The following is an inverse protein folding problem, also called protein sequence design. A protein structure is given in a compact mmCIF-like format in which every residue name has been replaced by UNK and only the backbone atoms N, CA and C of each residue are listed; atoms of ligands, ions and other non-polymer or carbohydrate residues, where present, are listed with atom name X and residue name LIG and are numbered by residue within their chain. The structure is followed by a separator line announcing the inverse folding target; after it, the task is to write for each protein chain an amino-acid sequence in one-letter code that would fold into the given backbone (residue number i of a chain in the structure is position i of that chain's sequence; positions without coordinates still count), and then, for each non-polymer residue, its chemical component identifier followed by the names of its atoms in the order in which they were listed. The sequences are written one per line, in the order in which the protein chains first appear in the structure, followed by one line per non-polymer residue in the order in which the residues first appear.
data_IF_095900641654
#
_entry.id   IF_095900641654
#
_cell.length_a   1.000
_cell.length_b   1.000
_cell.length_c   1.000
_cell.angle_alpha   90.00
_cell.angle_beta   90.00
_cell.angle_gamma   90.00
#
_symmetry.space_group_name_H-M   'P 1'
#
loop_
_entity.id
_entity.type
_entity.pdbx_description
1 polymer ?
#
# COMPACT_ATOMS: atom_id res chain seq x y z
N UNK A 1 -33.72 25.78 14.74
CA UNK A 1 -34.55 24.42 15.07
C UNK A 1 -34.61 23.58 13.76
N UNK A 2 -35.25 23.98 12.21
CA UNK A 2 -35.63 23.69 11.21
C UNK A 2 -33.89 23.29 10.64
N UNK A 3 -32.79 24.20 10.20
CA UNK A 3 -31.55 24.12 9.72
C UNK A 3 -30.72 22.84 10.50
N UNK A 4 -31.03 22.60 11.82
CA UNK A 4 -30.11 22.04 12.88
C UNK A 4 -30.47 20.10 12.63
N UNK A 5 -32.22 20.37 12.35
CA UNK A 5 -32.80 19.13 12.06
C UNK A 5 -32.35 18.46 10.78
N UNK A 6 -32.23 19.20 9.40
CA UNK A 6 -31.64 19.11 8.24
C UNK A 6 -30.40 19.05 7.96
N UNK A 7 -29.64 19.81 8.86
CA UNK A 7 -28.27 19.14 9.16
C UNK A 7 -28.06 17.83 9.29
N UNK A 8 -28.66 17.74 11.03
CA UNK A 8 -28.53 16.28 11.70
C UNK A 8 -28.74 14.98 10.83
N UNK A 9 -30.11 15.41 9.84
CA UNK A 9 -30.45 13.92 8.80
C UNK A 9 -29.26 13.86 7.79
N UNK A 10 -28.69 15.46 7.09
CA UNK A 10 -27.67 15.15 6.41
C UNK A 10 -26.72 14.32 6.96
N UNK A 11 -25.85 14.99 7.81
CA UNK A 11 -24.47 14.53 8.77
C UNK A 11 -24.77 12.64 9.07
N UNK A 12 -26.02 12.64 9.32
CA UNK A 12 -26.35 11.08 9.92
C UNK A 12 -25.75 10.04 8.46
N UNK A 13 -26.43 10.58 7.35
CA UNK A 13 -26.43 10.27 6.13
C UNK A 13 -25.13 9.95 5.65
N UNK A 14 -24.09 10.83 5.86
CA UNK A 14 -23.01 11.17 5.65
C UNK A 14 -22.13 9.99 6.57
N UNK A 15 -22.36 10.22 7.62
CA UNK A 15 -21.70 9.31 8.64
C UNK A 15 -21.98 7.82 8.33
N UNK A 16 -23.15 7.62 7.66
CA UNK A 16 -23.33 6.06 7.39
C UNK A 16 -22.62 5.93 6.28
N UNK A 17 -22.51 6.83 5.08
CA UNK A 17 -21.55 6.28 3.78
C UNK A 17 -20.13 6.47 4.34
N UNK A 18 -19.79 7.29 4.53
CA UNK A 18 -18.34 7.11 4.89
C UNK A 18 -18.15 5.48 6.21
N UNK A 19 -19.21 5.14 7.14
CA UNK A 19 -18.19 3.67 7.11
C UNK A 19 -18.84 2.62 6.34
N UNK A 20 -19.84 3.08 5.47
CA UNK A 20 -20.09 1.53 4.78
C UNK A 20 -18.98 1.66 3.36
N UNK A 21 -18.33 3.11 3.55
CA UNK A 21 -17.14 3.29 2.33
C UNK A 21 -15.68 2.39 3.43
N UNK A 22 -15.76 2.79 4.38
CA UNK A 22 -14.69 1.99 5.42
C UNK A 22 -14.58 0.71 5.17
N UNK A 23 -15.26 0.54 5.20
CA UNK A 23 -15.52 -1.11 5.55
C UNK A 23 -15.30 -1.69 4.38
N UNK A 24 -16.03 -1.03 3.42
CA UNK A 24 -15.64 -2.03 1.87
C UNK A 24 -14.25 -1.52 1.40
N UNK A 25 -13.03 -0.65 2.16
CA UNK A 25 -11.76 -0.25 1.60
C UNK A 25 -11.12 -1.10 2.75
N UNK A 26 -11.55 -1.39 4.01
CA UNK A 26 -10.58 -2.70 4.69
C UNK A 26 -10.78 -3.66 4.58
N UNK A 27 -11.83 -4.29 3.66
CA UNK A 27 -11.90 -5.81 2.98
C UNK A 27 -11.34 -5.87 1.88
N UNK A 28 -11.02 -4.89 0.84
CA UNK A 28 -10.87 -4.97 -0.06
C UNK A 28 -9.05 -4.25 -0.51
N UNK A 29 -8.94 -3.17 -0.96
CA UNK A 29 -7.98 -2.52 -1.13
C UNK A 29 -6.68 -2.51 -0.21
N UNK A 30 -7.36 -2.26 1.08
CA UNK A 30 -6.47 -1.55 2.19
C UNK A 30 -5.91 -3.12 2.71
N UNK A 31 -5.78 -4.19 2.65
CA UNK A 31 -5.42 -5.28 3.29
C UNK A 31 -4.47 -6.02 2.15
N UNK A 32 -5.25 -6.13 1.22
CA UNK A 32 -5.08 -6.98 -0.21
C UNK A 32 -3.70 -6.10 -0.83
N UNK A 33 -3.70 -4.65 -0.83
CA UNK A 33 -2.04 -4.01 -1.07
C UNK A 33 -0.80 -4.48 -0.19
N UNK A 34 -1.13 -4.52 0.66
CA UNK A 34 0.00 -4.96 2.05
C UNK A 34 0.63 -6.67 1.38
N UNK A 35 0.05 -7.69 1.82
CA UNK A 35 -0.60 -8.60 1.58
C UNK A 35 0.22 -8.88 0.14
N UNK A 36 -0.11 -8.41 -1.51
CA UNK A 36 0.16 -8.56 -2.42
C UNK A 36 1.77 -8.18 -2.41
N UNK A 37 2.04 -6.93 -2.14
CA UNK A 37 3.18 -6.31 -1.86
C UNK A 37 4.38 -7.47 -1.24
N UNK A 38 3.56 -8.32 0.39
CA UNK A 38 5.07 -8.67 0.46
C UNK A 38 4.98 -10.15 0.00
N UNK A 39 4.42 -10.58 -1.18
CA UNK A 39 4.15 -12.08 -1.34
C UNK A 39 5.60 -11.26 -2.90
N UNK A 40 5.40 -10.35 -3.57
CA UNK A 40 6.49 -9.98 -4.67
C UNK A 40 7.43 -9.64 -4.26
N UNK A 41 8.02 -9.23 -3.34
CA UNK A 41 9.47 -8.60 -2.66
C UNK A 41 9.69 -9.83 -2.43
N UNK A 42 11.05 -10.10 -3.31
CA UNK A 42 12.54 -10.25 -2.38
C UNK A 42 13.19 -10.55 -0.84
N UNK A 43 13.43 -11.51 -0.33
CA UNK A 43 13.98 -11.23 1.15
C UNK A 43 14.92 -9.84 1.16
N UNK A 44 15.60 -10.22 0.27
CA UNK A 44 16.84 -9.30 0.57
C UNK A 44 16.48 -7.75 0.40
N UNK A 45 15.61 -7.50 -0.89
CA UNK A 45 15.05 -6.10 -0.82
C UNK A 45 14.24 -5.63 0.11
N UNK A 46 13.19 -6.74 0.84
CA UNK A 46 12.09 -5.93 1.59
C UNK A 46 11.20 -5.21 2.23
N UNK A 47 12.80 -4.84 2.95
CA UNK A 47 12.70 -3.78 3.52
C UNK A 47 13.06 -2.40 2.40
N UNK A 48 13.80 -2.10 1.56
CA UNK A 48 13.75 -0.95 0.47
C UNK A 48 12.44 -1.13 -0.05
N UNK A 49 12.28 -2.03 -0.84
CA UNK A 49 11.25 -1.81 -1.36
C UNK A 49 9.94 -1.52 -0.94
N UNK A 50 9.49 -2.22 0.59
CA UNK A 50 8.41 -1.61 1.77
C UNK A 50 8.76 0.04 2.07
N UNK A 51 9.37 0.59 2.49
CA UNK A 51 9.49 2.29 2.33
C UNK A 51 9.68 2.62 1.14
N UNK A 52 9.39 2.34 -0.06
CA UNK A 52 9.30 3.06 -1.40
C UNK A 52 7.33 2.98 -1.46
N UNK A 53 7.36 1.56 -0.98
CA UNK A 53 5.83 1.24 -1.49
C UNK A 53 5.05 2.55 -0.41
N UNK A 54 5.11 2.39 1.14
CA UNK A 54 4.99 2.96 1.99
C UNK A 54 4.45 5.01 1.58
N UNK A 55 5.85 5.51 1.31
CA UNK A 55 6.59 6.90 0.86
C UNK A 55 5.27 6.89 -0.87
N UNK A 56 5.02 5.92 -1.68
CA UNK A 56 4.10 5.97 -2.87
C UNK A 56 2.39 5.97 -2.16
N UNK A 57 2.47 5.34 -1.12
CA UNK A 57 1.46 5.50 -0.43
C UNK A 57 1.18 6.66 0.42
N UNK A 58 1.70 7.23 0.86
CA UNK A 58 1.37 8.78 1.45
C UNK A 58 1.52 10.28 0.85
N UNK A 59 2.30 9.97 -0.27
CA UNK A 59 2.19 11.07 -1.35
C UNK A 59 0.59 11.35 -1.95
N UNK A 60 -0.04 10.61 -2.75
CA UNK A 60 -1.47 11.09 -2.66
C UNK A 60 -2.24 11.94 -1.90
N UNK A 61 -1.74 11.18 -0.56
CA UNK A 61 -2.65 11.68 0.59
C UNK A 61 -2.22 13.47 0.86
N UNK A 62 -0.91 13.71 0.55
CA UNK A 62 -0.49 15.55 0.24
C UNK A 62 -1.41 15.55 -0.79
N UNK A 63 -1.28 15.74 -2.19
CA UNK A 63 -2.07 15.66 -3.54
C UNK A 63 -3.74 15.82 -2.67
N UNK A 64 -4.64 14.88 -2.00
CA UNK A 64 -5.88 15.47 -1.88
C UNK A 64 -5.33 16.27 -0.89
N UNK A 65 -4.91 16.46 0.41
CA UNK A 65 -5.50 18.00 0.64
C UNK A 65 -5.01 19.46 0.25
N UNK A 66 -4.10 19.40 -0.42
CA UNK A 66 -4.38 20.18 -1.65
C UNK A 66 -5.56 20.34 -2.92
N UNK A 67 -5.26 19.53 -3.60
CA UNK A 67 -6.98 19.44 -4.31
C UNK A 67 -8.11 19.69 -3.79
N UNK A 68 -8.41 18.98 -3.07
CA UNK A 68 -9.35 19.56 -2.00
C UNK A 68 -10.53 20.68 -1.65
N UNK A 69 -9.62 21.40 -1.81
CA UNK A 69 -9.84 23.02 -1.22
C UNK A 69 -10.13 23.46 -2.65
N UNK A 70 -9.61 23.22 -3.66
CA UNK A 70 -9.63 23.33 -5.66
C UNK A 70 -10.72 23.68 -5.97
N UNK A 71 -11.36 21.79 -5.63
CA UNK A 71 -12.22 20.88 -6.15
C UNK A 71 -13.28 21.81 -5.52
N UNK A 72 -13.47 21.35 -4.52
CA UNK A 72 -14.89 22.03 -3.31
C UNK A 72 -15.30 23.90 -4.03
N UNK A 73 -14.21 24.55 -4.44
CA UNK A 73 -15.00 25.79 -4.72
C UNK A 73 -15.28 25.69 -5.86
N UNK A 74 -15.52 24.29 -6.98
CA UNK A 74 -16.11 24.55 -8.31
C UNK A 74 -17.13 23.98 -8.10
N UNK A 75 -17.83 22.99 -7.31
CA UNK A 75 -18.88 22.16 -6.79
C UNK A 75 -18.77 20.88 -5.41
N UNK A 76 -19.22 21.40 -4.61
CA UNK A 76 -19.03 20.23 -3.01
C UNK A 76 -19.15 18.95 -3.38
N UNK A 77 -19.73 18.40 -5.17
CA UNK A 77 -19.78 17.15 -5.04
C UNK A 77 -18.72 16.53 -6.30
N UNK A 78 -17.51 17.85 -6.43
CA UNK A 78 -16.61 17.72 -7.39
C UNK A 78 -15.68 16.58 -6.95
N UNK A 79 -15.48 16.54 -5.32
CA UNK A 79 -14.29 15.76 -4.63
C UNK A 79 -14.31 14.60 -4.54
N UNK A 80 -15.60 13.67 -4.72
CA UNK A 80 -16.36 12.86 -4.73
C UNK A 80 -16.45 12.04 -6.24
N UNK A 81 -16.67 13.01 -7.38
CA UNK A 81 -16.50 12.18 -8.70
C UNK A 81 -15.15 12.14 -8.97
N UNK A 82 -14.19 12.74 -8.68
CA UNK A 82 -13.00 13.08 -8.90
C UNK A 82 -12.47 11.57 -8.10
N UNK A 83 -12.53 11.39 -7.35
CA UNK A 83 -12.39 9.69 -6.38
C UNK A 83 -12.88 8.75 -6.88
N UNK A 84 -14.23 8.55 -7.18
CA UNK A 84 -14.47 7.99 -7.78
C UNK A 84 -14.06 7.45 -9.23
N UNK A 85 -13.61 8.32 -9.95
CA UNK A 85 -13.36 8.32 -11.35
C UNK A 85 -10.98 7.69 -10.95
N UNK A 86 -10.84 8.46 -10.32
CA UNK A 86 -9.38 7.68 -9.89
C UNK A 86 -9.52 5.99 -9.37
N UNK A 87 -10.53 5.56 -8.60
CA UNK A 87 -10.75 4.51 -8.12
C UNK A 87 -10.96 3.53 -9.11
N UNK A 88 -11.80 3.75 -9.94
CA UNK A 88 -12.17 3.16 -11.32
C UNK A 88 -11.13 2.51 -12.74
N UNK A 89 -9.99 3.36 -12.32
CA UNK A 89 -9.08 3.77 -13.17
C UNK A 89 -8.00 2.91 -12.23
N UNK A 90 -8.01 3.00 -11.40
CA UNK A 90 -7.26 1.71 -10.35
C UNK A 90 -7.19 0.70 -10.53
N UNK A 91 -8.57 0.38 -10.28
CA UNK A 91 -9.31 -1.15 -10.10
C UNK A 91 -9.08 -1.89 -11.88
N UNK A 92 -9.86 -0.89 -13.07
CA UNK A 92 -9.26 -1.21 -14.20
C UNK A 92 -8.02 -1.81 -14.56
N UNK A 93 -7.05 -0.77 -13.77
CA UNK A 93 -5.19 -1.15 -13.93
C UNK A 93 -4.47 -2.35 -13.21
N UNK A 94 -5.28 -2.06 -11.93
CA UNK A 94 -5.00 -3.43 -11.52
C UNK A 94 -5.55 -4.57 -12.24
N UNK A 95 -7.06 -5.06 -12.09
CA UNK A 95 -7.42 -6.13 -13.08
C UNK A 95 -6.95 -6.45 -14.61
N UNK A 96 -6.19 -5.39 -14.82
CA UNK A 96 -5.49 -5.74 -16.38
C UNK A 96 -4.19 -5.80 -15.78
N UNK A 97 -3.38 -5.77 -14.96
CA UNK A 97 -2.04 -5.90 -14.63
C UNK A 97 -1.28 -6.83 -13.59
N UNK A 98 -2.47 -7.12 -13.10
CA UNK A 98 -1.98 -8.25 -11.80
C UNK A 98 -1.77 -9.10 -12.40
N UNK A 99 -0.63 -10.16 -12.18
CA UNK A 99 -0.56 -11.74 -12.07
C UNK A 99 -1.50 -11.90 -11.14
N UNK A 100 -2.46 -12.86 -11.54
CA UNK A 100 -2.79 -13.62 -10.43
C UNK A 100 -1.42 -14.15 -9.66
N UNK A 101 -1.44 -13.91 -8.31
CA UNK A 101 0.03 -14.34 -7.73
C UNK A 101 -0.79 -15.89 -6.16
N UNK A 102 -2.25 -15.75 -6.05
CA UNK A 102 -2.37 -16.47 -4.98
C UNK A 102 -2.50 -17.48 -5.29
N UNK A 103 -2.09 -18.58 -3.99
CA UNK A 103 -1.29 -19.40 -4.28
C UNK A 103 0.19 -20.59 -4.65
N UNK A 104 0.59 -19.49 -5.36
CA UNK A 104 1.98 -19.64 -5.93
C UNK A 104 2.85 -19.37 -4.80
N UNK A 105 4.83 -20.38 -4.57
CA UNK A 105 5.37 -19.99 -3.96
C UNK A 105 6.02 -18.33 -4.00
N UNK A 106 6.84 -17.51 -3.31
CA UNK A 106 7.27 -16.92 -3.96
C UNK A 106 8.41 -17.05 -4.65
N UNK A 107 9.04 -17.91 -5.07
CA UNK A 107 9.82 -18.29 -6.09
C UNK A 107 9.38 -18.64 -7.47
N UNK A 108 7.81 -19.07 -7.31
CA UNK A 108 7.40 -19.58 -8.44
C UNK A 108 7.02 -17.60 -9.32
N UNK A 109 6.64 -16.99 -8.62
CA UNK A 109 6.18 -15.66 -8.73
C UNK A 109 8.19 -15.23 -9.32
N UNK A 110 8.68 -14.96 -8.29
CA UNK A 110 9.88 -14.35 -8.95
C UNK A 110 10.22 -15.49 -10.54
N UNK A 111 10.00 -16.66 -10.85
CA UNK A 111 9.99 -17.20 -11.78
C UNK A 111 9.06 -16.47 -12.90
N UNK A 112 8.16 -16.17 -12.69
CA UNK A 112 6.99 -15.41 -13.38
C UNK A 112 7.38 -14.01 -13.93
N UNK A 113 7.73 -13.67 -13.18
CA UNK A 113 8.14 -11.80 -13.10
C UNK A 113 10.00 -11.84 -13.62
N UNK A 114 10.18 -12.47 -13.51
CA UNK A 114 12.36 -12.50 -14.49
C UNK A 114 12.15 -13.63 -15.72
N UNK A 115 11.14 -13.88 -15.98
CA UNK A 115 11.27 -14.98 -17.20
C UNK A 115 12.12 -16.17 -17.28
N UNK A 116 13.16 -16.54 -16.61
CA UNK A 116 13.93 -17.45 -16.46
C UNK A 116 15.19 -17.04 -15.86
N UNK A 117 15.61 -18.71 -14.99
CA UNK A 117 16.93 -18.52 -14.53
C UNK A 117 17.18 -17.79 -13.35
N UNK A 118 18.27 -17.80 -12.12
CA UNK A 118 18.26 -17.30 -10.94
C UNK A 118 19.54 -16.62 -11.18
N UNK A 119 19.09 -14.69 -11.01
CA UNK A 119 20.38 -13.92 -10.52
C UNK A 119 20.52 -13.54 -9.30
N UNK A 120 21.36 -14.37 -8.46
CA UNK A 120 22.28 -14.16 -8.13
C UNK A 120 21.46 -13.09 -6.26
N UNK A 121 21.65 -14.20 -5.14
CA UNK A 121 22.48 -14.75 -4.53
C UNK A 121 23.94 -13.92 -4.66
N UNK A 122 24.27 -12.61 -4.71
CA UNK A 122 25.68 -12.29 -4.60
C UNK A 122 25.23 -10.85 -3.88
N UNK A 123 25.24 -10.99 -2.94
CA UNK A 123 25.69 -10.09 -1.73
C UNK A 123 25.76 -10.03 -0.50
N UNK A 124 25.30 -11.58 0.17
CA UNK A 124 25.28 -11.94 1.07
C UNK A 124 26.84 -12.43 1.63
N UNK A 125 27.79 -12.37 1.10
CA UNK A 125 29.08 -13.09 1.06
C UNK A 125 30.29 -11.73 0.99
N UNK A 126 29.94 -10.68 1.96
CA UNK A 126 31.31 -9.75 2.25
C UNK A 126 30.53 -9.30 3.47
N UNK A 127 30.70 -9.61 4.84
CA UNK A 127 29.87 -9.01 6.23
C UNK A 127 30.85 -10.16 7.17
N UNK A 128 30.05 -11.15 6.69
CA UNK A 128 30.93 -12.00 8.12
C UNK A 128 32.73 -12.69 7.89
N UNK A 129 33.16 -12.14 8.34
CA UNK A 129 34.59 -12.43 9.07
C UNK A 129 34.53 -11.16 9.98
N UNK A 130 34.32 -11.05 11.42
CA UNK A 130 35.17 -10.51 12.48
C UNK A 130 35.44 -11.64 13.50
N UNK A 131 37.05 -12.50 13.43
CA UNK A 131 37.24 -13.49 14.33
C UNK A 131 37.25 -12.96 15.96
N UNK A 132 36.19 -13.65 16.41
CA UNK A 132 36.72 -13.44 17.68
C UNK A 132 37.81 -13.67 17.79
N UNK A 133 38.45 -13.78 17.83
CA UNK A 133 40.22 -13.54 18.94
C UNK A 133 39.78 -14.08 20.05
N UNK A 134 40.33 -15.02 20.69
CA UNK A 134 40.25 -15.97 21.96
C UNK A 134 41.07 -15.02 23.08
N UNK A 135 40.55 -14.40 23.91
CA UNK A 135 41.30 -13.75 25.26
C UNK A 135 40.81 -13.83 26.26
N UNK A 136 40.99 -14.94 27.35
CA UNK A 136 39.98 -15.47 28.62
C UNK A 136 41.35 -14.33 29.60
N UNK A 137 40.56 -13.29 30.50
CA UNK A 137 40.85 -13.41 31.80
C UNK A 137 39.79 -12.72 32.45
N UNK A 138 39.33 -13.75 33.67
CA UNK A 138 39.71 -13.59 35.17
C UNK A 138 38.90 -12.59 35.85
N UNK A 139 38.53 -13.42 36.91
CA UNK A 139 37.98 -12.74 37.84
C UNK A 139 39.08 -11.74 38.86
N UNK A 140 38.14 -10.58 39.07
CA UNK A 140 38.20 -10.21 40.43
C UNK A 140 37.40 -8.89 40.43
#
# INVERSE_FOLDING_TARGET
MINYILAKSNTALLITASIFFIIGFEIGPGPIFFVFASELFPVEAKSLLSSILLSFNYIPNIFVVVLFPILTKAAAWSPFVTYLIVMGITTAVLLFTTPETKGKTQEEIQMILTGSAPAASSEAEKGSEVRFGSGVMTAE
#
